data_IF_407253206247
#
_entry.id   IF_407253206247
#
_cell.length_a   1.000
_cell.length_b   1.000
_cell.length_c   1.000
_cell.angle_alpha   90.00
_cell.angle_beta   90.00
_cell.angle_gamma   90.00
#
_symmetry.space_group_name_H-M   'P 1'
#
loop_
_entity.id
_entity.type
_entity.pdbx_description
1 polymer ?
#
# COMPACT_ATOMS: atom_id res chain seq x y z
N UNK A 1 -20.72 8.32 23.38
CA UNK A 1 -21.57 7.39 23.63
C UNK A 1 -22.76 8.92 23.33
N UNK A 2 -23.34 8.77 21.77
CA UNK A 2 -23.82 10.49 21.31
C UNK A 2 -25.40 9.32 21.39
N UNK A 3 -26.07 10.50 22.64
CA UNK A 3 -27.51 9.57 22.54
C UNK A 3 -28.55 10.65 21.63
N UNK A 4 -28.48 11.73 20.96
CA UNK A 4 -29.05 12.39 19.66
C UNK A 4 -29.24 11.38 19.08
N UNK A 5 -28.06 10.64 18.44
CA UNK A 5 -27.75 9.56 17.10
C UNK A 5 -28.95 8.21 17.30
N UNK A 6 -28.49 7.58 18.85
CA UNK A 6 -29.45 6.79 19.32
C UNK A 6 -30.54 6.73 19.24
N UNK A 7 -31.38 8.35 19.36
CA UNK A 7 -32.59 8.40 19.61
C UNK A 7 -33.68 8.13 18.10
N UNK A 8 -32.91 9.27 17.59
CA UNK A 8 -32.78 9.24 15.67
C UNK A 8 -33.23 7.49 15.10
N UNK A 9 -32.17 7.06 15.67
CA UNK A 9 -32.20 5.22 15.00
C UNK A 9 -33.11 4.36 15.60
N UNK A 10 -33.94 4.74 17.14
CA UNK A 10 -35.05 3.95 17.36
C UNK A 10 -36.26 4.48 16.85
N UNK A 11 -36.03 5.84 16.96
CA UNK A 11 -37.41 6.54 15.66
C UNK A 11 -37.75 5.90 14.54
N UNK A 12 -36.32 5.40 13.96
CA UNK A 12 -36.59 5.23 12.27
C UNK A 12 -36.81 4.02 12.49
N UNK A 13 -36.69 2.93 13.42
CA UNK A 13 -36.64 1.51 13.78
C UNK A 13 -38.09 1.52 13.95
N UNK A 14 -38.79 2.12 14.59
CA UNK A 14 -40.18 2.12 14.93
C UNK A 14 -41.24 2.74 13.85
N UNK A 15 -40.62 3.89 13.05
CA UNK A 15 -40.79 4.01 11.84
C UNK A 15 -41.36 2.54 10.84
N UNK A 16 -39.80 1.54 10.49
CA UNK A 16 -40.03 0.72 10.28
C UNK A 16 -40.69 0.02 10.19
N UNK A 17 -40.83 -0.81 11.74
CA UNK A 17 -41.53 -1.20 11.91
C UNK A 17 -43.18 -1.46 11.83
N UNK A 18 -43.20 0.31 12.16
CA UNK A 18 -45.01 0.22 11.74
C UNK A 18 -45.35 0.10 9.94
N UNK A 19 -43.94 0.29 8.80
CA UNK A 19 -44.25 0.11 7.34
C UNK A 19 -44.86 -1.63 7.42
N UNK A 20 -44.33 -2.80 8.27
CA UNK A 20 -43.70 -4.05 7.86
C UNK A 20 -45.18 -4.36 9.02
N UNK A 21 -45.63 -4.03 9.98
CA UNK A 21 -47.05 -3.83 10.97
C UNK A 21 -48.02 -3.70 9.61
N UNK A 22 -48.17 -2.85 9.01
CA UNK A 22 -49.07 -1.86 8.30
C UNK A 22 -49.16 -3.22 6.93
N UNK A 23 -48.19 -3.73 6.55
CA UNK A 23 -47.88 -5.10 5.40
C UNK A 23 -48.73 -6.41 5.70
N UNK A 24 -48.84 -6.48 7.16
CA UNK A 24 -49.21 -7.91 7.87
C UNK A 24 -50.79 -7.57 7.97
N UNK A 25 -51.02 -6.29 8.30
CA UNK A 25 -52.00 -5.98 8.79
C UNK A 25 -53.40 -5.89 7.62
N UNK A 26 -52.63 -5.56 6.40
CA UNK A 26 -53.23 -5.63 5.16
C UNK A 26 -53.76 -7.60 4.71
N UNK A 27 -54.15 -7.84 4.74
CA UNK A 27 -54.33 -9.65 4.24
C UNK A 27 -55.18 -9.45 2.58
N UNK A 28 -54.80 -9.85 2.39
CA UNK A 28 -54.44 -10.77 0.78
C UNK A 28 -54.60 -9.82 -0.10
N UNK A 29 -54.74 -8.45 0.16
CA UNK A 29 -55.10 -7.43 -1.44
C UNK A 29 -53.60 -7.73 -2.34
N UNK A 30 -53.43 -7.82 -3.22
CA UNK A 30 -52.52 -8.22 -3.90
C UNK A 30 -51.29 -7.27 -4.68
N UNK A 31 -51.32 -6.60 -3.34
CA UNK A 31 -50.34 -5.28 -3.58
C UNK A 31 -49.85 -5.24 -2.26
N UNK A 32 -49.01 -6.34 -1.38
CA UNK A 32 -47.69 -5.69 -1.28
C UNK A 32 -46.64 -4.90 -2.45
N UNK A 33 -46.87 -3.94 -2.19
CA UNK A 33 -46.29 -2.82 -2.96
C UNK A 33 -44.82 -3.18 -2.51
N UNK A 34 -44.11 -3.52 -3.62
CA UNK A 34 -42.07 -3.32 -3.53
C UNK A 34 -41.88 -2.31 -3.24
N UNK A 35 -42.67 -1.24 -3.33
CA UNK A 35 -42.24 -0.08 -2.54
C UNK A 35 -42.07 0.06 -1.37
N UNK A 36 -42.95 -0.25 -0.71
CA UNK A 36 -43.08 -0.15 1.21
C UNK A 36 -42.13 -1.48 1.57
N UNK A 37 -41.59 -2.42 0.86
CA UNK A 37 -40.36 -3.21 1.39
C UNK A 37 -39.14 -2.65 1.08
N UNK A 38 -38.79 -2.12 0.26
CA UNK A 38 -37.78 -1.08 0.18
C UNK A 38 -37.39 -0.07 0.96
N UNK A 39 -39.07 0.30 1.12
CA UNK A 39 -38.50 1.81 2.04
C UNK A 39 -38.38 1.07 3.19
N UNK A 40 -38.88 0.00 4.03
CA UNK A 40 -38.61 -0.46 5.23
C UNK A 40 -37.53 -0.77 5.35
N UNK A 41 -37.09 -1.15 4.09
CA UNK A 41 -35.48 -1.79 4.42
C UNK A 41 -34.11 -0.40 4.60
N UNK A 42 -34.35 0.33 3.10
CA UNK A 42 -33.98 2.12 3.38
C UNK A 42 -33.94 2.55 5.26
N UNK A 43 -34.96 2.55 5.55
CA UNK A 43 -35.11 3.08 7.02
C UNK A 43 -34.38 2.25 7.66
N UNK A 44 -34.46 0.83 7.30
CA UNK A 44 -33.19 -0.21 8.78
C UNK A 44 -32.16 0.20 8.34
N UNK A 45 -31.55 0.59 7.23
CA UNK A 45 -30.15 0.93 6.96
C UNK A 45 -29.65 1.75 7.64
N UNK A 46 -30.67 2.97 7.33
CA UNK A 46 -30.33 4.30 7.92
C UNK A 46 -30.31 4.38 9.70
N UNK A 47 -31.12 3.57 9.98
CA UNK A 47 -31.21 3.31 11.18
C UNK A 47 -30.01 2.85 11.90
N UNK A 48 -29.61 1.28 11.21
CA UNK A 48 -28.05 0.65 11.46
C UNK A 48 -26.83 1.92 11.49
N UNK A 49 -26.62 2.70 10.55
CA UNK A 49 -25.76 3.96 10.37
C UNK A 49 -25.96 4.32 11.33
N UNK A 50 -26.98 5.18 11.73
CA UNK A 50 -27.19 5.92 13.30
C UNK A 50 -26.86 5.33 14.50
N UNK A 51 -26.97 4.10 14.55
CA UNK A 51 -26.41 3.31 16.05
C UNK A 51 -24.86 3.03 15.55
N UNK A 52 -24.08 2.50 14.45
CA UNK A 52 -23.27 2.61 14.42
C UNK A 52 -22.37 4.10 14.87
N UNK A 53 -22.73 4.92 14.38
CA UNK A 53 -22.32 6.60 14.61
C UNK A 53 -22.43 7.12 16.62
N UNK A 54 -23.69 5.93 16.82
CA UNK A 54 -23.68 6.20 17.79
C UNK A 54 -22.56 5.38 19.44
N UNK A 55 -22.28 4.59 18.60
CA UNK A 55 -21.54 3.71 19.43
C UNK A 55 -19.86 4.23 19.27
N UNK A 56 -19.60 4.13 17.67
CA UNK A 56 -18.39 4.92 17.22
C UNK A 56 -18.69 5.97 16.53
N UNK A 57 -18.59 7.46 17.04
CA UNK A 57 -18.67 8.33 16.08
C UNK A 57 -17.83 8.58 15.18
N UNK A 58 -17.82 8.62 13.98
CA UNK A 58 -17.43 8.86 12.31
C UNK A 58 -16.30 9.57 12.47
N UNK A 59 -15.03 9.34 12.91
CA UNK A 59 -14.07 10.28 13.12
C UNK A 59 -13.46 10.31 11.36
N UNK A 60 -13.71 10.81 10.44
CA UNK A 60 -12.88 11.49 8.84
C UNK A 60 -11.31 12.00 8.77
N UNK A 61 -10.74 12.09 10.45
CA UNK A 61 -9.47 12.87 10.52
C UNK A 61 -8.28 12.23 9.92
N UNK A 62 -8.69 11.34 9.65
CA UNK A 62 -7.60 9.93 8.91
C UNK A 62 -7.67 9.65 7.48
N UNK A 63 -8.66 10.54 6.83
CA UNK A 63 -8.89 10.48 5.44
C UNK A 63 -8.18 11.81 4.98
N UNK A 64 -7.18 12.03 4.02
CA UNK A 64 -6.86 13.60 3.09
C UNK A 64 -7.95 13.74 2.74
N UNK A 65 -8.29 15.61 3.04
CA UNK A 65 -9.04 16.48 2.30
C UNK A 65 -9.48 16.13 0.91
N UNK A 66 -8.46 15.99 -0.05
CA UNK A 66 -8.29 15.59 -1.48
C UNK A 66 -9.44 14.70 -2.10
N UNK A 67 -9.53 13.68 -1.41
CA UNK A 67 -10.52 12.54 -1.34
C UNK A 67 -11.90 13.05 -0.91
N UNK A 68 -11.86 13.81 0.26
CA UNK A 68 -13.29 14.57 0.58
C UNK A 68 -14.02 15.53 -0.73
N UNK A 69 -13.07 16.07 -1.06
CA UNK A 69 -13.37 17.00 -2.41
C UNK A 69 -13.61 16.07 -3.38
N UNK A 70 -13.00 15.26 -3.46
CA UNK A 70 -13.11 14.04 -5.41
C UNK A 70 -14.53 13.64 -5.00
N UNK A 71 -14.68 13.42 -3.87
CA UNK A 71 -16.15 12.18 -3.18
C UNK A 71 -17.60 13.47 -3.64
N UNK A 72 -16.99 14.52 -3.25
CA UNK A 72 -18.10 15.57 -3.76
C UNK A 72 -18.33 15.76 -5.26
N UNK A 73 -17.29 16.35 -5.55
CA UNK A 73 -16.93 16.69 -7.09
C UNK A 73 -17.79 15.83 -8.02
N UNK A 74 -17.51 13.77 -7.25
CA UNK A 74 -18.30 13.18 -8.43
C UNK A 74 -19.55 13.39 -7.94
N UNK A 75 -20.29 13.95 -6.78
CA UNK A 75 -21.61 13.81 -6.42
C UNK A 75 -22.15 12.81 -5.58
N UNK A 76 -21.06 12.88 -4.55
CA UNK A 76 -21.09 10.96 -3.61
C UNK A 76 -21.58 12.17 -2.80
N UNK A 77 -22.69 12.39 -1.69
CA UNK A 77 -23.48 13.10 -0.65
C UNK A 77 -22.90 12.74 0.71
N UNK A 78 -21.98 13.41 1.44
CA UNK A 78 -21.11 14.08 2.29
C UNK A 78 -21.79 14.21 3.71
N UNK A 79 -23.33 14.66 3.07
CA UNK A 79 -24.16 15.06 4.14
C UNK A 79 -25.00 13.97 4.50
N UNK A 80 -24.80 13.16 4.04
CA UNK A 80 -25.44 11.39 4.09
C UNK A 80 -24.83 10.55 5.48
N UNK A 81 -25.66 10.15 6.17
CA UNK A 81 -24.52 9.17 7.42
C UNK A 81 -24.25 8.15 7.26
N UNK A 82 -25.17 7.67 6.63
CA UNK A 82 -24.43 6.14 5.68
C UNK A 82 -23.14 5.97 4.56
N UNK A 83 -22.97 7.39 3.90
CA UNK A 83 -22.11 7.42 3.27
C UNK A 83 -20.51 7.81 4.23
N UNK A 84 -20.31 8.99 5.31
CA UNK A 84 -19.83 9.19 6.53
C UNK A 84 -19.42 8.13 7.24
N UNK A 85 -20.41 6.86 7.83
CA UNK A 85 -19.86 5.95 8.34
C UNK A 85 -19.28 5.15 7.63
N UNK A 86 -19.56 4.33 6.39
CA UNK A 86 -18.89 3.92 5.67
C UNK A 86 -17.25 4.28 4.80
N UNK A 87 -17.14 5.98 4.94
CA UNK A 87 -15.88 6.36 4.67
C UNK A 87 -15.22 6.04 6.08
N UNK A 88 -15.62 6.47 7.03
CA UNK A 88 -15.16 6.11 8.61
C UNK A 88 -14.72 4.70 8.75
N UNK A 89 -14.95 3.90 8.77
CA UNK A 89 -15.21 2.03 8.92
C UNK A 89 -13.95 2.02 7.49
N UNK A 90 -13.48 2.31 6.94
CA UNK A 90 -12.26 1.73 5.78
C UNK A 90 -11.25 2.58 5.18
N UNK A 91 -10.38 2.41 4.81
CA UNK A 91 -9.13 2.59 4.85
C UNK A 91 -8.83 3.89 3.24
N UNK A 92 -7.85 4.90 3.60
CA UNK A 92 -8.19 5.31 2.73
C UNK A 92 -7.54 5.05 1.35
N UNK A 93 -7.09 4.07 1.23
CA UNK A 93 -6.74 3.83 -0.16
C UNK A 93 -7.83 3.01 -0.66
N UNK A 94 -8.65 2.10 -0.13
CA UNK A 94 -10.03 1.97 -0.87
C UNK A 94 -10.60 3.01 -1.28
N UNK A 95 -10.99 4.10 -0.25
CA UNK A 95 -11.64 5.50 -0.96
C UNK A 95 -10.86 5.42 -2.23
N UNK A 96 -9.78 5.72 -1.91
CA UNK A 96 -8.94 6.73 -3.43
C UNK A 96 -9.04 5.47 -4.39
N UNK A 97 -8.98 4.17 -4.65
CA UNK A 97 -9.20 3.23 -5.51
C UNK A 97 -11.26 3.25 -5.86
N UNK A 98 -12.24 3.11 -4.97
CA UNK A 98 -13.11 3.48 -6.13
C UNK A 98 -13.16 4.61 -6.45
N UNK A 99 -13.26 6.10 -6.33
CA UNK A 99 -13.37 7.21 -6.46
C UNK A 99 -12.10 7.53 -7.68
N UNK A 100 -11.42 6.97 -7.77
CA UNK A 100 -10.71 6.28 -9.15
C UNK A 100 -11.38 5.32 -10.71
N UNK A 101 -12.28 4.61 -10.08
CA UNK A 101 -12.93 3.82 -10.80
C UNK A 101 -14.42 4.52 -11.32
N UNK A 102 -14.86 5.64 -9.89
CA UNK A 102 -16.29 6.16 -10.37
C UNK A 102 -16.09 6.85 -11.39
N UNK A 103 -15.39 7.66 -11.50
CA UNK A 103 -14.02 8.96 -12.53
C UNK A 103 -14.02 7.81 -13.42
N UNK A 104 -13.29 7.03 -13.73
CA UNK A 104 -13.28 6.45 -15.04
C UNK A 104 -14.15 5.57 -15.48
N UNK A 105 -15.38 5.43 -15.04
CA UNK A 105 -16.69 4.82 -15.39
C UNK A 105 -17.46 5.79 -15.47
N UNK A 106 -17.48 7.24 -14.87
CA UNK A 106 -18.50 8.30 -14.88
C UNK A 106 -19.43 8.40 -15.94
N UNK A 107 -19.49 7.77 -16.84
CA UNK A 107 -20.68 7.81 -17.98
C UNK A 107 -21.66 6.77 -17.86
N UNK A 108 -21.31 5.70 -17.11
CA UNK A 108 -21.90 3.84 -17.19
C UNK A 108 -22.70 4.27 -15.42
N UNK A 109 -22.19 4.78 -14.42
CA UNK A 109 -22.50 4.96 -13.35
C UNK A 109 -23.60 5.97 -12.74
N UNK A 110 -25.17 5.43 -13.03
CA UNK A 110 -26.30 6.50 -13.06
C UNK A 110 -26.28 7.08 -11.47
N UNK A 111 -25.46 5.94 -10.74
CA UNK A 111 -26.34 5.96 -9.16
C UNK A 111 -24.92 5.63 -8.18
N UNK A 112 -24.08 6.80 -8.11
CA UNK A 112 -22.38 6.74 -7.56
C UNK A 112 -22.77 6.71 -6.11
N UNK A 113 -23.64 7.16 -5.65
CA UNK A 113 -23.90 6.72 -3.81
C UNK A 113 -24.11 5.66 -3.68
N UNK A 114 -25.22 4.77 -4.45
CA UNK A 114 -25.30 3.34 -4.30
C UNK A 114 -23.98 2.50 -4.33
N UNK A 115 -23.19 3.03 -5.48
CA UNK A 115 -22.35 1.99 -6.43
C UNK A 115 -21.10 2.58 -5.04
N UNK A 116 -21.02 3.38 -5.31
CA UNK A 116 -19.64 3.91 -4.05
C UNK A 116 -20.30 3.08 -2.49
N UNK A 117 -21.18 2.85 -2.14
CA UNK A 117 -21.61 2.19 -0.93
C UNK A 117 -21.37 0.81 -0.60
N UNK A 118 -21.94 0.11 -2.19
CA UNK A 118 -21.49 -1.01 -2.45
C UNK A 118 -19.78 -1.76 -2.66
N UNK A 119 -19.46 -0.91 -3.05
CA UNK A 119 -18.15 -1.30 -3.75
C UNK A 119 -16.90 -0.64 -2.85
N UNK A 120 -16.92 -0.28 -2.08
CA UNK A 120 -16.26 0.09 -0.84
C UNK A 120 -15.40 -0.74 -0.08
N UNK A 121 -16.78 -1.81 0.32
CA UNK A 121 -16.23 -3.02 1.17
C UNK A 121 -15.22 -4.13 0.72
N UNK A 122 -15.59 -3.99 -1.25
CA UNK A 122 -15.39 -4.95 -1.68
C UNK A 122 -13.79 -4.67 -2.30
N UNK A 123 -13.09 -3.40 -1.95
CA UNK A 123 -12.11 -2.66 -2.60
C UNK A 123 -10.86 -3.21 -1.75
N UNK A 124 -9.58 -4.35 -2.53
CA UNK A 124 -8.90 -4.24 -1.67
C UNK A 124 -8.29 -3.32 -0.96
N UNK A 125 -7.41 -3.89 0.30
CA UNK A 125 -6.64 -2.59 1.06
C UNK A 125 -5.20 -2.85 -0.20
N UNK A 126 -4.80 -1.88 -1.05
CA UNK A 126 -3.61 -1.96 -1.60
C UNK A 126 -2.81 -1.79 -0.35
N UNK A 127 -1.99 -2.64 -0.44
CA UNK A 127 -0.24 -3.45 0.39
C UNK A 127 0.17 -2.70 -0.35
N UNK A 128 0.55 -1.14 0.42
CA UNK A 128 1.61 -0.19 -0.09
C UNK A 128 2.72 -1.09 0.32
N UNK A 129 3.60 -1.31 -0.75
CA UNK A 129 4.81 -1.94 -0.98
C UNK A 129 5.70 -1.72 0.44
N UNK A 130 6.84 -2.45 0.76
CA UNK A 130 8.15 -2.03 1.93
C UNK A 130 8.23 -0.82 1.42
N UNK A 131 7.82 0.01 2.31
CA UNK A 131 8.05 1.51 3.00
C UNK A 131 9.82 2.04 2.97
N UNK A 132 10.41 1.10 2.71
CA UNK A 132 11.58 1.22 3.60
C UNK A 132 12.23 2.55 1.97
N UNK A 133 12.98 3.40 2.91
CA UNK A 133 13.53 4.80 1.90
C UNK A 133 14.22 3.78 0.56
N UNK A 134 14.12 4.55 -0.09
CA UNK A 134 14.35 3.94 -1.76
C UNK A 134 15.87 5.39 -1.57
N UNK A 135 16.67 4.24 -1.01
CA UNK A 135 18.08 5.06 -0.84
C UNK A 135 18.26 5.32 -2.15
N UNK A 136 18.87 6.71 -2.76
CA UNK A 136 19.26 6.77 -4.34
C UNK A 136 20.81 6.75 -4.28
N UNK A 137 21.63 6.89 -5.16
CA UNK A 137 23.17 6.71 -4.76
C UNK A 137 23.37 8.11 -4.42
N UNK A 138 22.79 9.48 -4.65
CA UNK A 138 22.66 10.34 -4.46
C UNK A 138 22.44 10.46 -3.17
N UNK A 139 21.69 10.10 -2.60
CA UNK A 139 21.40 10.03 -0.90
C UNK A 139 22.93 9.37 -0.18
N UNK A 140 23.51 9.25 -0.96
CA UNK A 140 24.99 8.66 -0.13
C UNK A 140 26.12 9.36 -0.87
N UNK A 141 25.71 10.53 -1.28
CA UNK A 141 26.82 11.72 -1.67
C UNK A 141 26.60 12.69 -0.05
N UNK A 142 27.31 12.35 0.59
CA UNK A 142 27.90 13.19 1.89
C UNK A 142 28.38 14.39 1.54
N UNK A 143 28.36 15.84 1.64
CA UNK A 143 29.11 16.58 1.43
C UNK A 143 30.68 16.78 2.44
N UNK A 144 31.21 16.02 2.33
CA UNK A 144 32.89 15.95 2.80
C UNK A 144 33.41 17.02 2.46
N UNK A 145 33.37 18.03 2.96
CA UNK A 145 34.63 18.93 3.15
C UNK A 145 35.67 18.29 3.16
N UNK A 146 36.77 18.11 2.19
CA UNK A 146 37.89 17.34 2.15
C UNK A 146 39.08 17.92 3.80
N UNK A 147 38.89 16.99 4.53
CA UNK A 147 39.81 16.74 5.91
C UNK A 147 40.95 17.29 5.61
N UNK A 148 41.54 18.36 6.56
CA UNK A 148 42.84 18.91 6.06
C UNK A 148 43.89 18.01 6.76
N UNK A 149 44.76 17.74 6.15
CA UNK A 149 45.68 16.52 6.38
C UNK A 149 46.32 16.79 7.56
N UNK A 150 46.69 17.65 8.27
CA UNK A 150 46.55 18.21 9.63
C UNK A 150 46.38 17.53 10.77
N UNK A 151 44.87 17.55 10.41
CA UNK A 151 43.12 16.57 11.37
C UNK A 151 43.58 15.56 10.66
N UNK A 152 43.74 14.74 9.40
CA UNK A 152 43.80 13.29 9.41
C UNK A 152 45.18 12.85 10.11
N UNK A 153 46.23 13.38 10.35
CA UNK A 153 47.44 12.76 11.26
C UNK A 153 47.12 12.70 12.14
N UNK A 154 46.30 13.97 13.36
CA UNK A 154 46.43 13.96 14.40
C UNK A 154 45.08 12.89 15.04
N UNK A 155 44.23 12.46 13.75
CA UNK A 155 43.23 11.21 14.08
C UNK A 155 44.09 10.16 14.03
N UNK A 156 45.10 9.87 12.95
CA UNK A 156 45.60 8.63 12.64
C UNK A 156 46.38 8.44 14.18
N UNK A 157 47.32 9.39 14.91
CA UNK A 157 47.60 8.78 16.15
C UNK A 157 47.04 9.12 17.68
N UNK A 158 45.91 9.65 17.42
CA UNK A 158 44.97 9.57 18.36
C UNK A 158 44.73 8.18 18.12
N UNK A 159 43.94 7.39 17.44
CA UNK A 159 43.63 5.97 17.41
C UNK A 159 44.80 5.24 17.13
N UNK A 160 45.74 5.64 16.85
CA UNK A 160 46.81 4.64 16.17
C UNK A 160 46.59 3.55 15.63
N UNK A 161 45.85 4.35 14.42
CA UNK A 161 45.38 3.85 13.19
C UNK A 161 46.62 3.17 12.37
N UNK A 162 47.65 3.61 12.51
CA UNK A 162 48.41 2.66 11.59
C UNK A 162 48.91 1.49 12.35
N UNK A 163 48.37 1.40 13.49
CA UNK A 163 48.41 0.07 14.18
C UNK A 163 48.00 -1.16 13.50
N UNK A 164 46.93 -0.71 13.10
CA UNK A 164 45.64 -1.73 12.27
C UNK A 164 45.89 -1.91 10.87
N UNK A 165 46.69 -0.82 10.80
CA UNK A 165 47.36 -0.78 8.98
C UNK A 165 48.61 -1.77 9.01
N UNK A 166 49.17 -1.93 9.77
CA UNK A 166 50.28 -2.99 9.58
C UNK A 166 49.52 -4.51 8.87
N UNK A 167 49.69 -4.00 7.65
CA UNK A 167 50.00 -5.37 6.82
C UNK A 167 49.95 -6.90 7.68
N UNK A 168 49.31 -8.17 7.73
CA UNK A 168 49.48 -8.86 8.49
C UNK A 168 50.93 -9.67 7.50
N UNK A 169 52.00 -9.80 7.96
CA UNK A 169 52.99 -10.16 6.88
C UNK A 169 52.89 -12.02 6.82
N UNK A 170 51.42 -11.96 6.32
CA UNK A 170 51.62 -13.28 5.13
C UNK A 170 50.06 -13.46 5.14
N UNK A 171 49.79 -12.31 4.35
CA UNK A 171 48.49 -12.41 3.43
C UNK A 171 49.48 -13.08 2.01
N UNK A 172 49.21 -14.24 1.73
CA UNK A 172 49.73 -14.75 0.51
C UNK A 172 49.46 -13.98 -0.65
N UNK A 173 50.53 -13.74 -1.67
CA UNK A 173 50.05 -12.83 -3.13
C UNK A 173 48.53 -13.50 -2.97
N UNK A 174 47.55 -12.42 -3.77
CA UNK A 174 46.23 -11.95 -3.99
C UNK A 174 45.91 -13.08 -5.27
N UNK A 175 44.73 -13.64 -5.00
CA UNK A 175 44.69 -14.35 -6.03
C UNK A 175 44.62 -14.03 -7.39
N UNK A 176 44.41 -12.74 -7.85
CA UNK A 176 44.77 -11.74 -9.22
C UNK A 176 46.06 -11.87 -9.19
N UNK A 177 47.16 -12.31 -8.55
CA UNK A 177 48.63 -12.10 -8.42
C UNK A 177 48.76 -12.91 -9.22
N UNK A 178 48.33 -14.29 -8.25
CA UNK A 178 48.71 -15.86 -8.57
C UNK A 178 48.28 -16.15 -10.36
N UNK A 179 47.06 -15.43 -10.37
CA UNK A 179 46.47 -15.68 -11.77
C UNK A 179 47.15 -14.65 -12.83
N UNK A 180 47.53 -14.00 -12.75
CA UNK A 180 48.30 -12.96 -13.86
C UNK A 180 49.89 -13.80 -14.05
N UNK A 181 50.07 -14.21 -12.85
CA UNK A 181 51.67 -14.78 -12.85
C UNK A 181 51.53 -16.33 -13.92
N UNK A 182 50.32 -17.04 -13.52
CA UNK A 182 49.60 -18.11 -13.99
C UNK A 182 49.55 -17.57 -15.72
N UNK A 183 49.22 -16.78 -16.11
CA UNK A 183 48.51 -16.32 -17.51
C UNK A 183 50.27 -15.97 -18.26
N UNK A 184 51.14 -15.72 -17.36
CA UNK A 184 52.02 -14.89 -17.65
C UNK A 184 53.11 -16.35 -18.13
N UNK A 185 53.23 -17.25 -17.44
CA UNK A 185 53.69 -18.38 -17.72
C UNK A 185 52.90 -19.10 -18.82
N UNK A 186 51.38 -19.44 -19.08
CA UNK A 186 50.65 -19.85 -19.85
C UNK A 186 51.28 -19.22 -21.43
N UNK A 187 51.64 -17.62 -21.57
CA UNK A 187 51.63 -17.12 -22.63
C UNK A 187 53.40 -17.31 -23.11
N UNK A 188 54.03 -17.72 -21.89
CA UNK A 188 55.12 -18.59 -23.01
C UNK A 188 55.39 -19.69 -23.16
N UNK A 189 54.02 -20.61 -22.15
CA UNK A 189 54.11 -22.05 -22.82
C UNK A 189 53.73 -22.27 -24.47
N UNK A 190 52.87 -21.40 -24.86
CA UNK A 190 52.53 -21.49 -26.37
C UNK A 190 53.76 -20.83 -27.19
N UNK A 191 54.61 -20.38 -27.59
CA UNK A 191 55.86 -20.06 -27.86
C UNK A 191 56.70 -20.90 -28.69
N UNK A 192 56.91 -22.07 -28.10
CA UNK A 192 57.46 -23.24 -29.03
C UNK A 192 57.10 -24.68 -28.64
N UNK A 193 56.43 -24.92 -29.80
CA UNK A 193 56.60 -26.60 -30.50
C UNK A 193 55.25 -26.54 -31.39
N UNK A 194 56.00 -26.26 -32.35
CA UNK A 194 55.25 -26.73 -33.88
C UNK A 194 56.83 -27.60 -34.21
N UNK A 195 56.09 -28.51 -35.41
CA UNK A 195 56.72 -30.03 -35.53
C UNK A 195 56.97 -31.15 -34.30
N UNK A 196 56.61 -32.16 -34.65
CA UNK A 196 55.80 -33.30 -35.81
C UNK A 196 55.75 -34.46 -35.61
N UNK A 197 54.66 -34.99 -36.17
CA UNK A 197 54.41 -36.43 -36.15
C UNK A 197 55.14 -37.41 -35.01
N UNK A 198 54.18 -38.08 -34.63
CA UNK A 198 54.00 -39.75 -35.10
C UNK A 198 52.32 -40.10 -34.55
N UNK A 199 51.93 -41.10 -35.12
CA UNK A 199 50.62 -41.96 -34.78
C UNK A 199 51.01 -43.01 -33.68
N UNK A 200 49.65 -43.07 -32.86
CA UNK A 200 49.60 -44.30 -31.96
C UNK A 200 47.55 -44.17 -31.62
N UNK A 201 47.77 -45.54 -32.24
CA UNK A 201 46.23 -45.98 -32.52
C UNK A 201 45.33 -45.86 -30.81
N UNK A 202 44.16 -46.04 -30.99
CA UNK A 202 43.09 -45.85 -29.65
C UNK A 202 42.47 -47.47 -30.24
N UNK A 203 42.59 -48.49 -29.66
CA UNK A 203 41.71 -49.42 -29.84
C UNK A 203 39.99 -49.32 -29.83
N UNK A 204 39.24 -49.71 -30.11
CA UNK A 204 38.14 -49.81 -29.62
C UNK A 204 37.14 -50.63 -28.77
#
# INVERSE_FOLDING_TARGET
MDYEHLKKAIKLLTNATQYLEDIVSEAPSNKVNNQTVETAKETIKKAMAEISAAVNPPVTNHIPDEFLAKAESLGIPLDDIEVIVAISEHHPSQLAGVLAEIENRAENIKRRREYFLIRLPEMPIEKLGSRLPIVKATDLNWPEEPISKEYREAIKAKYKIDRLIKKRPYSRTSIFAKIQAAEEHLGQSQAGENNSDFDEEIPF
#
